data_IF_892523150045
#
_entry.id   IF_892523150045
#
_cell.length_a   1.000
_cell.length_b   1.000
_cell.length_c   1.000
_cell.angle_alpha   90.00
_cell.angle_beta   90.00
_cell.angle_gamma   90.00
#
_symmetry.space_group_name_H-M   'P 1'
#
loop_
_entity.id
_entity.type
_entity.pdbx_description
1 polymer ?
#
# COMPACT_ATOMS: atom_id res chain seq x y z
N UNK A 1 2.52 -2.15 2.57
CA UNK A 1 3.45 -2.81 2.87
C UNK A 1 4.18 -3.21 1.39
N UNK A 2 5.42 -3.59 1.37
CA UNK A 2 6.60 -3.45 0.29
C UNK A 2 7.77 -4.32 0.65
N UNK A 3 8.36 -5.38 -0.30
CA UNK A 3 9.35 -5.98 -0.34
C UNK A 3 10.41 -6.43 -1.48
N UNK A 4 10.82 -7.61 -1.47
CA UNK A 4 11.67 -8.69 -2.84
C UNK A 4 11.04 -9.53 -2.84
N UNK A 5 10.60 -9.78 -3.96
CA UNK A 5 10.21 -11.16 -4.35
C UNK A 5 11.27 -12.36 -4.06
N UNK A 6 11.58 -12.89 -3.18
CA UNK A 6 12.70 -13.78 -2.77
C UNK A 6 12.44 -15.48 -3.88
N UNK A 7 10.76 -16.03 -4.19
CA UNK A 7 10.67 -17.07 -4.45
C UNK A 7 9.20 -16.70 -4.95
N UNK A 8 8.92 -17.62 -5.74
CA UNK A 8 7.49 -17.59 -6.92
C UNK A 8 6.71 -19.33 -6.40
N UNK A 9 5.13 -19.23 -6.49
CA UNK A 9 4.94 -20.47 -6.85
C UNK A 9 4.67 -21.40 -7.95
N UNK A 10 4.99 -22.10 -8.30
CA UNK A 10 4.76 -23.15 -9.38
C UNK A 10 3.95 -22.34 -10.69
N UNK A 11 3.08 -21.88 -10.28
CA UNK A 11 1.58 -21.50 -11.30
C UNK A 11 2.13 -20.07 -11.39
N UNK A 12 3.01 -19.55 -10.94
CA UNK A 12 3.25 -17.90 -11.13
C UNK A 12 4.47 -17.60 -12.04
N UNK A 13 3.56 -16.91 -13.39
CA UNK A 13 4.54 -16.91 -14.11
C UNK A 13 4.99 -15.37 -14.45
N UNK A 14 4.11 -14.32 -13.63
CA UNK A 14 4.26 -13.05 -14.39
C UNK A 14 4.16 -12.10 -13.05
N UNK A 15 5.73 -12.75 -12.27
CA UNK A 15 6.17 -11.80 -10.93
C UNK A 15 7.33 -12.35 -11.33
N UNK A 16 8.44 -11.70 -11.48
CA UNK A 16 10.39 -12.60 -11.60
C UNK A 16 10.65 -12.36 -9.97
N UNK A 17 11.26 -13.41 -10.26
CA UNK A 17 11.93 -13.17 -8.56
C UNK A 17 13.30 -11.76 -8.50
N UNK A 18 13.39 -11.46 -7.35
CA UNK A 18 14.13 -10.16 -7.05
C UNK A 18 13.71 -8.91 -7.71
N UNK A 19 11.99 -8.98 -8.56
CA UNK A 19 11.53 -7.90 -8.45
C UNK A 19 10.88 -7.05 -7.20
N UNK A 20 11.10 -6.02 -6.84
CA UNK A 20 10.19 -4.89 -5.95
C UNK A 20 8.50 -5.42 -6.23
N UNK A 21 8.03 -5.20 -5.36
CA UNK A 21 6.78 -5.17 -5.19
C UNK A 21 6.31 -4.45 -4.38
N UNK A 22 5.23 -4.10 -3.74
CA UNK A 22 4.37 -3.70 -2.89
C UNK A 22 2.80 -4.57 -2.64
N UNK A 23 2.59 -5.07 -1.87
CA UNK A 23 1.79 -6.03 -1.38
C UNK A 23 0.32 -5.18 -1.29
N UNK A 24 -0.49 -5.21 -1.98
CA UNK A 24 -2.20 -5.01 -1.53
C UNK A 24 -2.20 -5.98 -0.41
N UNK A 25 -2.90 -5.61 1.10
CA UNK A 25 -3.12 -6.88 1.82
C UNK A 25 -4.91 -6.86 1.76
N UNK A 26 -5.54 -6.61 1.02
CA UNK A 26 -6.72 -7.07 0.97
C UNK A 26 -6.99 -7.56 0.20
N UNK A 27 -8.55 -8.91 1.05
CA UNK A 27 -8.40 -10.11 -0.29
C UNK A 27 -9.67 -10.50 -0.31
N UNK A 28 -10.62 -10.67 -1.14
CA UNK A 28 -11.91 -10.44 -1.73
C UNK A 28 -12.27 -12.43 -2.17
N UNK A 29 -13.42 -12.48 -2.96
CA UNK A 29 -13.52 -13.99 -3.37
C UNK A 29 -12.58 -13.83 -4.33
N UNK A 30 -11.56 -13.64 -5.15
CA UNK A 30 -10.54 -13.67 -6.03
C UNK A 30 -9.57 -14.39 -5.33
N UNK A 31 -9.50 -15.04 -3.74
CA UNK A 31 -8.49 -14.99 -2.67
C UNK A 31 -9.29 -16.91 -2.35
N UNK A 32 -10.39 -17.18 -2.59
CA UNK A 32 -10.94 -18.04 -2.12
C UNK A 32 -11.45 -19.03 -3.18
N UNK A 33 -11.06 -18.84 -4.41
CA UNK A 33 -11.59 -19.68 -5.78
C UNK A 33 -13.11 -19.20 -5.76
N UNK A 34 -13.93 -18.21 -5.20
CA UNK A 34 -15.32 -17.76 -5.62
C UNK A 34 -15.21 -17.52 -6.66
N UNK A 35 -16.55 -17.56 -7.28
CA UNK A 35 -17.13 -16.76 -7.95
C UNK A 35 -17.52 -15.26 -7.45
N UNK A 36 -16.84 -14.15 -7.75
CA UNK A 36 -17.24 -12.80 -8.13
C UNK A 36 -18.60 -12.59 -7.17
N UNK A 37 -18.96 -12.94 -6.16
CA UNK A 37 -20.14 -11.84 -5.26
C UNK A 37 -21.06 -10.56 -6.02
N UNK A 38 -22.17 -10.24 -5.63
CA UNK A 38 -22.58 -9.03 -6.44
C UNK A 38 -21.28 -7.91 -5.92
N UNK A 39 -21.21 -7.03 -5.14
CA UNK A 39 -19.98 -6.46 -4.43
C UNK A 39 -18.87 -6.18 -4.97
N UNK A 40 -18.16 -7.77 -5.44
CA UNK A 40 -17.17 -7.97 -5.95
C UNK A 40 -17.36 -7.65 -7.44
N UNK A 41 -18.25 -8.02 -8.20
CA UNK A 41 -18.71 -7.88 -9.40
C UNK A 41 -18.72 -6.32 -10.01
N UNK A 42 -19.60 -5.40 -9.02
CA UNK A 42 -19.16 -4.06 -9.18
C UNK A 42 -18.25 -3.64 -9.05
N UNK A 43 -16.81 -4.05 -8.90
CA UNK A 43 -15.97 -3.60 -8.49
C UNK A 43 -15.55 -2.68 -7.44
N UNK A 44 -16.51 -3.22 -5.90
CA UNK A 44 -16.39 -2.28 -4.74
C UNK A 44 -15.68 -3.96 -3.76
N UNK A 45 -14.61 -4.31 -4.48
CA UNK A 45 -14.19 -5.48 -3.58
C UNK A 45 -14.11 -4.80 -1.96
N UNK A 46 -13.57 -3.93 -1.71
CA UNK A 46 -12.89 -2.87 -0.35
C UNK A 46 -14.11 -3.35 0.67
N UNK A 47 -15.44 -3.54 0.10
CA UNK A 47 -16.63 -4.01 1.45
C UNK A 47 -17.56 -5.22 1.17
N UNK A 48 -16.33 -6.21 0.42
CA UNK A 48 -16.16 -7.64 -0.08
C UNK A 48 -17.24 -8.07 1.35
N UNK A 49 -17.84 -8.81 1.85
CA UNK A 49 -18.80 -9.57 3.03
C UNK A 49 -17.81 -10.51 3.86
N UNK A 50 -16.90 -11.23 3.14
CA UNK A 50 -15.60 -11.87 3.67
C UNK A 50 -14.33 -11.55 3.70
N UNK A 51 -13.90 -10.05 3.32
CA UNK A 51 -13.03 -9.12 3.56
C UNK A 51 -12.02 -9.97 4.41
N UNK A 52 -10.88 -10.07 4.31
CA UNK A 52 -9.62 -10.22 5.51
C UNK A 52 -8.97 -9.14 4.54
N UNK A 53 -7.70 -9.23 5.63
CA UNK A 53 -6.23 -8.35 5.07
C UNK A 53 -5.53 -9.55 6.21
N UNK A 54 -4.03 -9.10 4.98
CA UNK A 54 -2.76 -9.62 6.04
C UNK A 54 -2.73 -7.99 6.88
N UNK A 55 -2.23 -9.22 8.17
CA UNK A 55 -1.98 -8.05 8.89
C UNK A 55 -2.66 -7.88 10.08
N UNK A 56 -3.98 -8.63 9.71
CA UNK A 56 -5.65 -8.46 10.82
C UNK A 56 -6.29 -9.45 10.84
N UNK A 57 -6.46 -9.88 9.94
CA UNK A 57 -7.43 -11.10 9.96
C UNK A 57 -7.25 -12.44 9.08
N UNK A 58 -6.36 -11.80 7.74
CA UNK A 58 -5.73 -13.04 6.89
C UNK A 58 -4.36 -13.64 7.86
N UNK A 59 -3.73 -14.95 7.50
CA UNK A 59 -2.54 -15.33 8.58
C UNK A 59 -1.02 -14.53 7.45
N UNK A 60 -0.64 -14.10 8.30
CA UNK A 60 1.06 -13.41 7.72
C UNK A 60 0.60 -11.73 7.61
N UNK A 61 1.52 -11.09 7.98
CA UNK A 61 1.28 -9.85 7.80
C UNK A 61 2.65 -8.90 7.16
N UNK A 62 2.77 -7.57 7.38
CA UNK A 62 3.98 -7.02 7.04
C UNK A 62 5.23 -6.86 8.14
N UNK A 63 4.85 -7.45 9.51
CA UNK A 63 5.91 -7.20 10.88
C UNK A 63 6.50 -8.43 10.31
N UNK A 64 7.45 -8.50 9.93
CA UNK A 64 8.07 -10.07 9.67
C UNK A 64 9.25 -9.57 8.55
N UNK A 65 10.32 -10.66 9.08
CA UNK A 65 10.99 -10.43 7.31
C UNK A 65 10.49 -10.97 6.23
N UNK A 66 9.86 -11.85 6.49
CA UNK A 66 9.13 -12.29 4.96
C UNK A 66 7.46 -12.70 4.93
N UNK A 67 6.89 -12.63 4.13
CA UNK A 67 5.29 -13.08 4.34
C UNK A 67 5.26 -14.19 2.79
N UNK A 68 4.22 -14.92 2.88
CA UNK A 68 3.91 -15.07 1.48
C UNK A 68 2.47 -14.70 1.59
N UNK A 69 2.62 -13.94 -0.12
CA UNK A 69 1.19 -13.00 -0.43
C UNK A 69 1.09 -14.22 -1.58
N UNK A 70 -0.38 -13.77 -2.07
CA UNK A 70 -0.97 -14.77 -3.14
C UNK A 70 -0.76 -13.52 -4.20
N UNK A 71 0.23 -13.86 -5.25
CA UNK A 71 0.52 -13.16 -7.05
C UNK A 71 -0.34 -12.06 -6.95
N UNK A 72 -1.48 -12.22 -6.90
CA UNK A 72 -2.48 -11.18 -7.20
C UNK A 72 -2.27 -9.91 -6.40
N UNK A 73 -2.21 -10.31 -5.31
CA UNK A 73 -1.79 -8.85 -4.19
C UNK A 73 -0.44 -8.49 -4.37
N UNK A 74 0.20 -8.71 -5.36
CA UNK A 74 1.90 -8.07 -5.73
C UNK A 74 1.52 -7.23 -6.68
N UNK A 75 1.88 -5.97 -6.67
CA UNK A 75 2.09 -4.57 -7.21
C UNK A 75 3.47 -4.64 -7.95
N UNK A 76 3.75 -4.96 -8.43
CA UNK A 76 5.35 -4.96 -9.38
C UNK A 76 5.43 -3.38 -9.16
N UNK A 77 6.61 -2.95 -8.75
CA UNK A 77 7.02 -1.52 -8.43
C UNK A 77 8.12 -1.16 -9.99
N UNK A 78 8.23 -0.38 -10.66
CA UNK A 78 9.27 0.33 -11.74
C UNK A 78 10.38 0.30 -10.58
N UNK A 79 11.49 -0.08 -11.34
CA UNK A 79 13.03 0.07 -10.52
C UNK A 79 13.43 1.62 -10.70
N UNK A 80 12.24 2.65 -10.63
CA UNK A 80 12.56 4.04 -9.95
C UNK A 80 12.13 4.24 -8.90
N UNK A 81 11.40 3.35 -8.29
CA UNK A 81 10.30 3.23 -7.31
C UNK A 81 11.21 2.50 -5.96
N UNK A 82 11.19 3.49 -4.55
CA UNK A 82 12.47 2.54 -3.73
C UNK A 82 10.98 1.63 -3.20
N UNK A 83 11.61 0.67 -2.39
CA UNK A 83 10.29 -0.37 -1.20
C UNK A 83 9.83 0.63 -0.26
N UNK A 84 10.60 1.93 0.17
CA UNK A 84 10.01 3.01 1.01
C UNK A 84 8.77 3.79 0.38
N UNK A 85 8.88 4.22 -1.02
CA UNK A 85 7.66 4.43 -1.29
C UNK A 85 6.37 3.50 -1.88
N UNK A 86 6.97 2.10 -1.86
CA UNK A 86 6.35 1.03 -2.40
C UNK A 86 5.27 0.81 -0.75
N UNK A 87 5.41 1.22 0.46
CA UNK A 87 5.11 0.74 1.57
C UNK A 87 4.08 2.11 1.81
N UNK A 88 4.30 3.27 1.25
CA UNK A 88 3.70 4.02 1.58
C UNK A 88 1.98 4.23 0.16
N UNK A 89 2.25 3.22 -0.55
CA UNK A 89 1.00 2.79 -1.52
C UNK A 89 -0.56 2.64 -0.77
N UNK A 90 -0.21 1.83 0.20
CA UNK A 90 -1.20 1.24 1.29
C UNK A 90 -2.04 2.58 1.71
N UNK A 91 -1.48 3.56 2.42
CA UNK A 91 -2.21 4.85 2.80
C UNK A 91 -2.67 5.92 1.74
N UNK A 92 -1.40 6.17 0.64
CA UNK A 92 -2.22 6.62 -0.76
C UNK A 92 -3.30 5.92 -1.17
N UNK A 93 -3.64 4.88 -1.71
CA UNK A 93 -4.90 4.38 -2.24
C UNK A 93 -5.81 4.38 -1.23
N UNK A 94 -6.13 4.82 -0.02
CA UNK A 94 -6.85 5.36 1.29
C UNK A 94 -7.53 6.38 0.85
N UNK A 95 -6.52 7.27 0.70
CA UNK A 95 -6.24 8.85 0.99
C UNK A 95 -7.41 9.08 -0.80
N UNK A 96 -6.29 8.39 -1.96
CA UNK A 96 -6.93 8.69 -3.43
C UNK A 96 -8.71 7.78 -3.18
N UNK A 97 -8.97 7.01 -2.61
CA UNK A 97 -10.51 6.49 -2.59
C UNK A 97 -11.73 7.36 -1.58
N UNK A 98 -10.74 8.11 -0.97
CA UNK A 98 -11.42 9.16 0.10
C UNK A 98 -12.10 10.18 -0.87
N UNK A 99 -10.87 10.28 -1.67
CA UNK A 99 -11.12 11.73 -2.41
C UNK A 99 -12.33 11.46 -3.48
N UNK A 100 -11.91 10.12 -4.32
CA UNK A 100 -12.86 9.74 -5.25
C UNK A 100 -14.08 9.68 -4.91
N UNK A 101 -14.47 9.17 -3.44
CA UNK A 101 -16.23 8.91 -3.36
C UNK A 101 -16.03 10.27 -2.69
N UNK A 102 -15.64 11.06 -1.96
CA UNK A 102 -16.26 12.42 -1.40
C UNK A 102 -16.92 13.59 -2.34
N UNK A 103 -17.21 13.31 -3.84
CA UNK A 103 -17.82 13.76 -4.59
C UNK A 103 -16.66 15.79 -4.95
N UNK A 104 -15.84 15.94 -4.42
CA UNK A 104 -15.17 16.79 -5.02
C UNK A 104 -15.20 16.67 -5.85
N UNK A 105 -15.09 18.57 -6.65
CA UNK A 105 -14.79 18.64 -8.06
C UNK A 105 -14.07 19.82 -8.53
N UNK A 106 -13.20 19.65 -9.51
CA UNK A 106 -12.50 20.51 -10.16
C UNK A 106 -13.09 21.74 -9.48
N UNK A 107 -11.32 22.55 -8.81
CA UNK A 107 -11.84 23.59 -8.08
C UNK A 107 -11.85 24.10 -6.93
N UNK A 108 -12.18 22.97 -6.46
CA UNK A 108 -12.61 23.10 -4.64
C UNK A 108 -11.10 22.82 -3.94
N UNK A 109 -10.65 23.80 -3.38
CA UNK A 109 -9.77 23.87 -2.18
C UNK A 109 -10.63 23.35 -0.76
N UNK A 110 -10.27 22.13 -0.36
CA UNK A 110 -10.60 21.71 1.24
C UNK A 110 -9.23 21.23 1.46
N UNK A 111 -8.90 21.56 2.88
CA UNK A 111 -7.98 20.56 3.48
C UNK A 111 -7.91 18.85 3.71
N UNK A 112 -7.83 18.27 3.04
CA UNK A 112 -7.98 17.14 3.15
C UNK A 112 -6.41 16.76 3.39
N UNK A 113 -5.16 17.49 3.32
CA UNK A 113 -3.72 17.63 3.24
C UNK A 113 -3.24 17.36 4.40
N UNK A 114 -4.10 17.91 5.63
CA UNK A 114 -3.56 18.39 6.89
C UNK A 114 -3.61 17.00 7.42
N UNK A 115 -4.42 15.97 7.00
CA UNK A 115 -4.88 14.79 8.05
C UNK A 115 -3.50 13.55 7.94
N UNK A 116 -3.70 13.67 6.38
CA UNK A 116 -2.19 12.59 5.91
C UNK A 116 -0.90 13.46 5.62
N UNK A 117 -0.69 14.31 5.83
CA UNK A 117 0.84 14.85 6.11
C UNK A 117 0.91 15.22 4.57
N UNK A 118 0.20 15.60 3.11
CA UNK A 118 0.68 15.38 1.90
C UNK A 118 -0.44 17.02 1.69
N UNK A 119 0.31 17.58 1.33
CA UNK A 119 -0.48 19.02 0.36
C UNK A 119 -0.87 18.64 -0.87
N UNK A 120 -1.58 17.94 -0.96
CA UNK A 120 -2.61 17.72 -2.08
C UNK A 120 -3.07 18.95 -3.06
N UNK A 121 -2.81 19.13 -4.04
CA UNK A 121 -3.38 19.86 -4.64
C UNK A 121 -3.84 19.24 -5.71
N UNK A 122 -5.25 19.12 -6.41
CA UNK A 122 -6.09 18.49 -6.95
C UNK A 122 -6.21 18.82 -8.06
N UNK A 123 -5.38 19.09 -9.11
CA UNK A 123 -5.47 19.74 -10.50
C UNK A 123 -5.99 18.59 -11.08
N UNK A 124 -6.89 19.01 -12.17
CA UNK A 124 -8.05 17.45 -13.41
C UNK A 124 -7.14 16.37 -13.52
N UNK A 125 -8.23 15.42 -13.22
CA UNK A 125 -7.86 14.00 -13.78
C UNK A 125 -8.86 13.50 -14.66
N UNK A 126 -8.96 13.19 -15.87
CA UNK A 126 -9.32 12.90 -16.71
C UNK A 126 -8.45 11.37 -17.34
N UNK A 127 -8.96 10.44 -16.91
CA UNK A 127 -7.83 8.81 -16.89
C UNK A 127 -9.35 8.01 -16.84
N UNK A 128 -9.15 7.30 -18.04
CA UNK A 128 -9.87 5.84 -17.74
C UNK A 128 -9.52 4.86 -16.82
N UNK A 129 -10.39 3.96 -16.27
CA UNK A 129 -9.65 3.52 -15.35
C UNK A 129 -8.93 2.20 -15.22
N UNK A 130 -7.97 1.81 -14.54
CA UNK A 130 -7.05 0.78 -14.41
C UNK A 130 -8.15 -0.33 -13.41
N UNK A 131 -7.97 -1.06 -13.78
CA UNK A 131 -8.97 -2.83 -13.12
C UNK A 131 -8.63 -2.96 -11.16
N UNK A 132 -7.07 -1.79 -11.05
CA UNK A 132 -6.78 -2.06 -9.80
C UNK A 132 -6.79 -0.24 -9.31
N UNK A 133 -7.64 -0.11 -8.84
CA UNK A 133 -7.18 1.52 -8.00
C UNK A 133 -6.02 1.59 -7.43
N UNK A 134 -5.19 0.96 -6.74
CA UNK A 134 -4.21 1.02 -6.03
C UNK A 134 -2.90 1.58 -6.86
N UNK A 135 -3.00 0.32 -8.12
CA UNK A 135 -2.15 1.09 -9.21
C UNK A 135 -2.27 2.15 -10.06
N UNK A 136 -4.01 2.84 -10.07
CA UNK A 136 -4.04 3.80 -10.81
C UNK A 136 -3.45 4.98 -10.02
N UNK A 137 -3.20 5.09 -8.57
CA UNK A 137 -3.34 6.03 -7.87
C UNK A 137 -2.04 6.38 -7.50
N UNK A 138 -0.80 5.11 -7.57
CA UNK A 138 0.37 4.93 -7.43
C UNK A 138 1.18 6.19 -9.15
N UNK A 139 1.24 4.86 -9.95
CA UNK A 139 1.27 5.00 -11.44
C UNK A 139 0.81 6.85 -11.61
N UNK A 140 -0.50 7.37 -11.11
CA UNK A 140 -1.01 8.75 -11.65
C UNK A 140 -0.47 9.20 -9.93
N UNK A 141 -0.23 9.22 -9.06
CA UNK A 141 0.51 9.87 -8.08
C UNK A 141 2.40 10.11 -8.39
N UNK A 142 2.67 8.80 -8.68
CA UNK A 142 4.56 9.44 -9.37
C UNK A 142 4.07 9.97 -10.35
N UNK A 143 3.78 10.12 -11.81
CA UNK A 143 3.51 10.91 -12.70
C UNK A 143 3.16 12.22 -12.53
N UNK A 144 2.34 12.52 -11.69
CA UNK A 144 1.60 13.81 -11.55
C UNK A 144 2.67 15.13 -10.75
N UNK A 145 3.41 13.97 -9.40
CA UNK A 145 3.79 14.94 -8.92
C UNK A 145 5.26 14.98 -8.90
N UNK A 146 6.10 14.11 -10.14
CA UNK A 146 7.77 14.04 -10.09
C UNK A 146 8.38 13.98 -9.45
N UNK A 147 7.61 13.67 -7.95
CA UNK A 147 8.47 14.61 -6.59
C UNK A 147 7.49 13.92 -5.46
N UNK A 148 6.66 12.86 -5.12
CA UNK A 148 6.09 12.36 -3.88
C UNK A 148 7.39 12.19 -2.68
N UNK A 149 6.58 13.30 -2.07
CA UNK A 149 8.17 13.41 -0.35
C UNK A 149 8.02 12.29 -0.13
N UNK A 150 8.31 11.34 -0.17
CA UNK A 150 8.24 9.86 0.71
C UNK A 150 8.79 9.86 2.06
N UNK A 151 10.06 11.21 1.88
CA UNK A 151 11.00 11.86 2.96
C UNK A 151 10.00 12.43 3.90
N UNK A 152 9.56 13.28 3.29
CA UNK A 152 8.50 13.91 4.38
C UNK A 152 6.95 13.38 4.71
N UNK A 153 6.37 12.21 4.54
CA UNK A 153 5.83 11.72 4.59
C UNK A 153 6.02 10.30 5.98
N UNK A 154 7.20 10.11 5.32
CA UNK A 154 7.80 8.46 6.32
C UNK A 154 8.85 9.72 7.67
N UNK A 155 7.90 9.61 8.56
CA UNK A 155 8.76 10.48 10.26
C UNK A 155 9.47 9.94 10.96
N UNK A 156 9.36 8.69 10.92
CA UNK A 156 10.50 7.63 11.87
C UNK A 156 10.29 6.27 11.04
N UNK A 157 11.35 5.90 10.93
CA UNK A 157 11.65 4.00 10.64
C UNK A 157 12.11 3.20 12.04
N UNK A 158 11.17 2.32 11.70
CA UNK A 158 11.76 1.55 13.20
C UNK A 158 11.93 0.05 13.14
N UNK A 159 12.90 -0.91 13.83
CA UNK A 159 13.40 -1.86 13.65
C UNK A 159 12.35 -2.86 14.20
N UNK A 160 12.38 -3.66 13.47
CA UNK A 160 10.83 -5.07 14.14
C UNK A 160 10.99 -5.08 15.67
N UNK A 161 11.97 -5.31 16.19
CA UNK A 161 12.27 -5.41 17.80
C UNK A 161 12.00 -4.24 18.95
N UNK A 162 11.63 -3.05 17.92
CA UNK A 162 11.31 -1.80 18.81
C UNK A 162 9.83 -1.37 18.42
N UNK A 163 8.92 -2.59 17.64
CA UNK A 163 7.78 -1.57 16.86
C UNK A 163 6.92 -1.75 17.97
N UNK A 164 6.68 -2.08 19.02
CA UNK A 164 5.77 -1.88 20.46
C UNK A 164 6.20 -0.67 21.16
N UNK A 165 7.04 -0.31 21.46
CA UNK A 165 7.61 0.71 21.86
C UNK A 165 7.91 2.04 20.99
N UNK A 166 8.10 2.08 20.33
CA UNK A 166 8.99 2.93 18.89
C UNK A 166 7.50 3.16 17.95
N UNK A 167 6.99 2.50 17.61
CA UNK A 167 5.69 2.24 16.76
C UNK A 167 4.43 2.39 17.60
N UNK A 168 3.86 0.95 18.30
CA UNK A 168 2.57 1.33 18.52
C UNK A 168 2.20 2.63 19.97
N UNK A 169 3.23 2.47 20.73
CA UNK A 169 3.24 3.79 22.08
C UNK A 169 3.59 4.65 21.50
N UNK A 170 4.53 5.26 20.69
CA UNK A 170 4.46 6.57 19.52
C UNK A 170 3.13 6.60 19.59
N UNK A 171 2.27 6.07 18.84
CA UNK A 171 1.27 6.32 17.77
C UNK A 171 0.05 6.83 19.18
N UNK A 172 0.19 5.73 20.02
CA UNK A 172 -1.34 5.73 21.20
C UNK A 172 -1.35 6.97 21.90
N UNK A 173 0.46 7.31 22.16
CA UNK A 173 0.81 8.61 23.44
C UNK A 173 1.12 9.94 22.99
N UNK A 174 1.33 9.96 21.72
CA UNK A 174 1.77 11.32 21.20
C UNK A 174 0.87 12.42 20.58
N UNK A 175 1.17 13.67 21.00
CA UNK A 175 0.71 14.57 20.64
C UNK A 175 0.49 15.01 18.99
N UNK A 176 0.50 14.22 17.97
CA UNK A 176 0.42 14.50 16.82
C UNK A 176 2.00 14.81 16.00
N UNK A 177 2.93 14.17 16.58
CA UNK A 177 3.65 14.10 15.62
C UNK A 177 4.21 13.42 14.59
N UNK A 178 3.89 12.27 14.33
CA UNK A 178 4.17 11.16 13.47
C UNK A 178 3.03 11.02 12.56
N UNK A 179 3.29 11.21 10.91
CA UNK A 179 2.20 10.75 9.90
C UNK A 179 2.66 9.43 9.33
N UNK A 180 3.89 8.78 9.16
CA UNK A 180 3.88 7.31 9.10
C UNK A 180 5.21 7.64 9.24
N UNK A 181 5.04 5.94 10.62
CA UNK A 181 6.00 5.03 10.83
C UNK A 181 6.30 4.16 10.15
N UNK A 182 7.08 3.66 9.55
CA UNK A 182 7.84 2.75 8.70
C UNK A 182 8.46 1.45 9.89
N UNK A 183 7.98 0.45 9.82
CA UNK A 183 8.60 -0.44 10.50
C UNK A 183 9.23 -1.30 9.18
N UNK A 184 10.80 -1.50 9.15
CA UNK A 184 11.61 -2.01 9.07
C UNK A 184 12.43 -3.08 9.73
N UNK A 185 11.90 -4.69 9.39
CA UNK A 185 12.53 -5.90 9.79
C UNK A 185 14.15 -5.62 9.37
N UNK A 186 15.27 -6.60 9.97
CA UNK A 186 16.41 -6.46 9.41
C UNK A 186 16.39 -7.44 8.75
N UNK A 187 17.32 -6.99 7.52
CA UNK A 187 16.97 -7.50 6.19
C UNK A 187 17.77 -8.38 6.31
N UNK A 188 17.35 -10.37 6.24
CA UNK A 188 18.13 -11.55 5.85
C UNK A 188 18.91 -11.39 4.64
N UNK A 189 19.84 -10.29 4.62
CA UNK A 189 21.14 -10.64 3.67
C UNK A 189 21.75 -11.86 4.24
N UNK A 190 21.56 -12.90 3.70
CA UNK A 190 22.02 -14.43 3.58
C UNK A 190 23.01 -14.35 2.11
N UNK A 191 24.24 -13.77 2.17
CA UNK A 191 24.63 -14.38 0.50
C UNK A 191 24.21 -15.70 0.18
N UNK A 192 23.68 -15.28 -1.47
CA UNK A 192 23.65 -16.48 -1.96
C UNK A 192 25.05 -16.87 -2.79
N UNK A 193 25.58 -18.36 -1.96
CA UNK A 193 26.23 -19.28 -2.22
C UNK A 193 25.55 -20.09 -3.29
#
# INVERSE_FOLDING_TARGET
MSGVVVQVGSNVHNIPVGSKVAVNPALDDQHYDMEPCTTCAIGKRNIHKRFASYGLSAPGGGFATGIVAMALNCIVLPDAVSLQVGALLGPLAVAWHCIRTSGFKNGQKKSLAKELGADVVVDSLEGSEPSNPALSAVHQAALESGNLPAHKMITSVVPLEDVVKKGFHALMHSNVSHVNILVQPRSCVGEVS
#
